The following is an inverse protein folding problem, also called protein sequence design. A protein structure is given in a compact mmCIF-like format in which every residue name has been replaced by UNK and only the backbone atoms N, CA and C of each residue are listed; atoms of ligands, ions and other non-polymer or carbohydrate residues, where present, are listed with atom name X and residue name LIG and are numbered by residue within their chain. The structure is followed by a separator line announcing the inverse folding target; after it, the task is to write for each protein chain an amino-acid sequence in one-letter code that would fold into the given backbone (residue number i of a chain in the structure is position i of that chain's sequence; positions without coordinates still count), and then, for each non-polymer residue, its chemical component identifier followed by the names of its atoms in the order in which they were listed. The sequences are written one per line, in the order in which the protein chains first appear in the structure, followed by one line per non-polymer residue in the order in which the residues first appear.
data_IF_242529167342
#
_entry.id   IF_242529167342
#
_cell.length_a   1.000
_cell.length_b   1.000
_cell.length_c   1.000
_cell.angle_alpha   90.00
_cell.angle_beta   90.00
_cell.angle_gamma   90.00
#
_symmetry.space_group_name_H-M   'P 1'
#
loop_
_entity.id
_entity.type
_entity.pdbx_description
1 polymer ?
#
# COMPACT_ATOMS: atom_id res chain seq x y z
N UNK A 1 3.40 6.31 -14.79
CA UNK A 1 5.07 5.77 -14.29
C UNK A 1 5.59 4.77 -14.12
N UNK A 2 6.71 4.22 -14.49
CA UNK A 2 6.85 2.53 -13.91
C UNK A 2 7.99 3.34 -12.94
N UNK A 3 7.96 1.85 -12.03
CA UNK A 3 8.98 2.60 -11.11
C UNK A 3 9.98 1.36 -10.83
N UNK A 4 11.21 1.54 -11.01
CA UNK A 4 12.50 0.40 -10.74
C UNK A 4 13.26 0.52 -9.77
N UNK A 5 13.18 1.57 -8.89
CA UNK A 5 14.36 2.25 -7.79
C UNK A 5 13.11 3.27 -6.84
N UNK A 6 13.97 3.17 -5.67
CA UNK A 6 13.52 4.03 -4.54
C UNK A 6 11.59 3.75 -4.04
N UNK A 7 11.32 3.98 -2.78
CA UNK A 7 10.17 3.77 -2.15
C UNK A 7 9.61 4.74 -2.48
N UNK A 8 8.30 4.15 -3.08
CA UNK A 8 6.86 4.75 -3.38
C UNK A 8 5.30 4.53 -3.01
N UNK A 9 4.83 5.87 -1.92
CA UNK A 9 3.78 5.53 -1.84
C UNK A 9 2.40 5.91 -2.78
N UNK A 10 1.08 5.34 -2.71
CA UNK A 10 -0.10 6.21 -3.70
C UNK A 10 -1.25 5.79 -2.46
N UNK A 11 -2.36 6.45 -2.53
CA UNK A 11 -3.44 6.05 -1.95
C UNK A 11 -4.61 5.56 -3.29
N UNK A 12 -5.51 4.62 -2.78
CA UNK A 12 -6.27 4.25 -3.44
C UNK A 12 -7.51 4.54 -2.72
N UNK A 13 -8.54 5.27 -3.56
CA UNK A 13 -10.26 5.54 -3.01
C UNK A 13 -10.42 4.67 -3.67
N UNK A 14 -11.66 3.70 -3.19
CA UNK A 14 -12.15 2.58 -4.07
C UNK A 14 -13.39 1.97 -3.05
N UNK A 15 -14.71 2.87 -3.53
CA UNK A 15 -15.56 2.93 -2.35
C UNK A 15 -15.84 1.24 -2.11
N UNK A 16 -16.51 0.17 -0.76
CA UNK A 16 -16.53 -0.72 -0.68
C UNK A 16 -17.94 -1.61 -1.32
N UNK A 17 -18.64 -0.60 -1.33
CA UNK A 17 -20.31 -0.67 -2.39
C UNK A 17 -20.01 -0.89 -4.08
N UNK A 18 -18.78 -0.27 -4.57
CA UNK A 18 -18.30 -0.75 -5.92
C UNK A 18 -17.05 -1.42 -5.83
N UNK A 19 -17.27 -2.34 -5.18
CA UNK A 19 -15.82 -3.13 -5.46
C UNK A 19 -16.53 -4.65 -6.04
N UNK A 20 -17.77 -5.58 -6.25
CA UNK A 20 -18.27 -6.32 -6.61
C UNK A 20 -17.43 -7.26 -5.90
N UNK A 21 -17.49 -8.71 -7.33
CA UNK A 21 -16.80 -9.79 -6.77
C UNK A 21 -15.73 -10.28 -6.65
N UNK A 22 -14.73 -9.45 -7.37
CA UNK A 22 -13.23 -9.18 -7.69
C UNK A 22 -12.67 -7.68 -7.69
N UNK A 23 -12.16 -7.27 -6.60
CA UNK A 23 -11.42 -5.96 -6.42
C UNK A 23 -10.19 -6.00 -6.50
N UNK A 24 -9.05 -6.06 -7.68
CA UNK A 24 -8.01 -6.24 -7.18
C UNK A 24 -7.01 -5.10 -7.15
N UNK A 25 -6.21 -4.82 -6.63
CA UNK A 25 -5.29 -3.60 -6.87
C UNK A 25 -3.78 -4.68 -6.56
N UNK A 26 -3.42 -4.02 -7.45
CA UNK A 26 -1.27 -4.65 -7.30
C UNK A 26 -0.14 -3.41 -8.12
N UNK A 27 0.76 -4.35 -8.18
CA UNK A 27 1.60 -3.93 -9.61
C UNK A 27 1.89 -4.99 -10.54
N UNK A 28 1.91 -4.62 -11.31
CA UNK A 28 2.51 -5.31 -12.76
C UNK A 28 3.76 -4.49 -13.62
N UNK A 29 4.28 -5.82 -14.43
CA UNK A 29 5.37 -5.25 -15.75
C UNK A 29 3.86 -4.76 -16.58
N UNK A 30 4.59 -3.83 -17.45
CA UNK A 30 4.31 -3.52 -19.12
C UNK A 30 3.89 -4.81 -20.02
N UNK A 31 4.11 -5.70 -19.52
CA UNK A 31 3.91 -7.26 -20.54
C UNK A 31 2.33 -7.72 -19.85
N UNK A 32 1.66 -6.94 -18.63
CA UNK A 32 0.59 -8.05 -18.21
C UNK A 32 -0.38 -7.72 -18.66
N UNK A 33 -1.52 -8.34 -18.85
CA UNK A 33 -2.85 -8.25 -19.47
C UNK A 33 -3.83 -7.67 -19.02
N UNK A 34 -3.94 -6.75 -19.71
CA UNK A 34 -5.11 -5.53 -19.31
C UNK A 34 -6.76 -5.71 -19.11
N UNK A 35 -7.22 -7.14 -19.83
CA UNK A 35 -8.50 -7.19 -19.89
C UNK A 35 -8.38 -8.80 -19.94
N UNK A 36 -9.40 -9.63 -19.63
CA UNK A 36 -10.22 -11.18 -19.65
C UNK A 36 -11.63 -11.03 -19.72
N UNK A 37 -11.82 -12.16 -20.31
CA UNK A 37 -13.36 -12.53 -20.17
C UNK A 37 -13.98 -12.90 -19.23
N UNK A 38 -15.16 -12.14 -18.63
CA UNK A 38 -15.31 -13.05 -17.25
C UNK A 38 -15.10 -12.73 -15.75
N UNK A 39 -15.78 -12.56 -14.80
CA UNK A 39 -15.66 -11.90 -13.91
C UNK A 39 -14.76 -12.67 -13.25
N UNK A 40 -12.99 -12.20 -13.22
CA UNK A 40 -11.92 -13.10 -12.87
C UNK A 40 -10.91 -11.73 -12.01
N UNK A 41 -10.31 -12.27 -11.08
CA UNK A 41 -8.99 -11.70 -10.34
C UNK A 41 -7.96 -11.42 -11.31
N UNK A 42 -7.91 -10.63 -12.44
CA UNK A 42 -7.17 -10.56 -13.36
C UNK A 42 -5.39 -10.42 -13.41
N UNK A 43 -5.31 -9.46 -11.96
CA UNK A 43 -4.32 -9.43 -11.74
C UNK A 43 -3.64 -10.02 -10.82
N UNK A 44 -2.55 -10.98 -11.01
CA UNK A 44 -1.81 -11.69 -10.75
C UNK A 44 -2.42 -13.11 -11.12
N UNK A 45 -2.64 -13.15 -11.84
CA UNK A 45 -3.00 -14.36 -12.94
C UNK A 45 -1.83 -15.21 -13.57
N UNK A 46 -0.83 -14.22 -13.76
CA UNK A 46 0.61 -14.55 -14.31
C UNK A 46 1.67 -13.62 -13.62
N UNK A 47 3.12 -14.60 -14.12
CA UNK A 47 3.75 -13.68 -13.50
C UNK A 47 4.57 -12.41 -13.45
N UNK A 48 3.73 -11.58 -15.01
CA UNK A 48 3.90 -10.26 -14.95
C UNK A 48 3.02 -9.25 -13.99
N UNK A 49 2.51 -9.73 -12.93
CA UNK A 49 1.96 -9.05 -12.04
C UNK A 49 1.68 -10.07 -10.59
N UNK A 50 1.27 -8.55 -10.22
CA UNK A 50 1.43 -8.80 -8.06
C UNK A 50 -0.15 -8.03 -7.36
N UNK A 51 -0.97 -9.00 -7.40
CA UNK A 51 -2.47 -8.37 -6.99
C UNK A 51 -2.79 -9.12 -5.84
N UNK A 52 -3.40 -8.17 -4.63
CA UNK A 52 -4.13 -7.94 -3.71
C UNK A 52 -5.66 -8.16 -4.26
N UNK A 53 -6.17 -8.97 -4.25
CA UNK A 53 -8.24 -8.92 -4.07
C UNK A 53 -8.95 -8.72 -3.06
N UNK A 54 -8.87 -7.53 -2.84
CA UNK A 54 -9.21 -6.76 -1.41
C UNK A 54 -10.79 -7.16 -1.00
N UNK A 55 -11.19 -7.59 -2.26
CA UNK A 55 -12.94 -8.36 -1.50
C UNK A 55 -12.61 -10.00 -1.07
N UNK A 56 -11.66 -10.42 -1.31
CA UNK A 56 -11.32 -11.48 -0.91
C UNK A 56 -10.27 -12.08 0.11
N UNK A 57 -9.71 -11.01 -0.02
CA UNK A 57 -8.46 -10.61 1.41
C UNK A 57 -7.19 -11.71 1.02
N UNK A 58 -7.27 -11.75 -0.76
CA UNK A 58 -6.31 -12.94 -1.34
C UNK A 58 -5.13 -12.45 -2.00
N UNK A 59 -3.41 -12.77 -1.88
CA UNK A 59 -2.71 -12.08 -2.61
C UNK A 59 -2.56 -13.37 -3.51
N UNK A 60 -2.43 -12.95 -4.80
CA UNK A 60 -2.64 -13.46 -6.07
C UNK A 60 -0.55 -13.37 -7.04
N UNK A 61 -0.25 -14.19 -7.52
CA UNK A 61 0.93 -13.54 -8.31
C UNK A 61 1.79 -15.48 -9.32
N UNK A 62 1.11 -15.09 -10.39
CA UNK A 62 1.01 -16.67 -11.35
C UNK A 62 0.47 -17.32 -10.60
N UNK A 63 -0.64 -17.03 -9.96
CA UNK A 63 -1.61 -18.08 -9.60
C UNK A 63 -2.61 -19.23 -10.38
N UNK A 64 -1.97 -19.03 -11.65
CA UNK A 64 -2.19 -20.69 -12.87
C UNK A 64 -1.28 -21.21 -12.35
N UNK A 65 -0.14 -21.25 -11.87
CA UNK A 65 0.85 -22.15 -11.21
C UNK A 65 1.45 -22.09 -9.82
N UNK A 66 0.60 -21.16 -9.24
CA UNK A 66 1.41 -20.85 -7.68
C UNK A 66 -0.01 -21.00 -7.05
N UNK A 67 -0.08 -21.00 -5.55
CA UNK A 67 -1.55 -20.56 -4.49
C UNK A 67 -1.51 -19.72 -4.10
N UNK A 68 -2.39 -19.17 -4.09
CA UNK A 68 -2.89 -17.79 -3.71
C UNK A 68 -2.67 -18.06 -1.87
N UNK A 69 -2.68 -16.62 -1.03
CA UNK A 69 -2.62 -16.85 0.19
C UNK A 69 -3.23 -15.72 0.68
N UNK A 70 -4.10 -15.99 1.70
CA UNK A 70 -4.43 -14.82 2.66
C UNK A 70 -3.72 -13.26 3.01
N UNK A 71 -4.41 -11.83 2.72
CA UNK A 71 -3.77 -10.88 3.44
C UNK A 71 -4.73 -10.15 3.61
N UNK A 72 -4.39 -9.81 4.59
CA UNK A 72 -3.41 -9.20 5.45
C UNK A 72 -3.18 -10.52 6.85
N UNK A 73 -2.46 -11.15 6.52
CA UNK A 73 -2.49 -12.12 8.28
C UNK A 73 -2.59 -11.51 9.51
N UNK A 74 -3.92 -12.27 10.04
CA UNK A 74 -4.41 -11.30 10.97
C UNK A 74 -4.77 -12.92 11.86
N UNK A 75 -4.12 -12.93 12.64
CA UNK A 75 -4.30 -14.73 13.85
C UNK A 75 -6.19 -13.67 14.33
N UNK A 76 -6.90 -13.10 14.41
CA UNK A 76 -7.99 -12.59 14.41
C UNK A 76 -9.12 -13.02 14.08
N UNK A 77 -9.79 -13.71 14.86
CA UNK A 77 -11.12 -14.63 13.85
C UNK A 77 -12.39 -13.56 12.95
N UNK A 78 -12.14 -12.32 12.99
CA UNK A 78 -12.78 -11.17 12.95
C UNK A 78 -12.57 -11.03 11.51
N UNK A 79 -13.58 -10.84 10.47
CA UNK A 79 -12.97 -10.75 9.33
C UNK A 79 -12.86 -8.87 8.75
N UNK A 80 -11.19 -9.48 8.67
CA UNK A 80 -10.67 -8.00 8.41
C UNK A 80 -11.44 -7.08 7.09
N UNK A 81 -12.02 -6.04 7.24
CA UNK A 81 -12.55 -5.37 6.14
C UNK A 81 -11.87 -4.23 6.05
N UNK A 82 -10.96 -4.19 4.48
CA UNK A 82 -10.38 -3.27 4.03
C UNK A 82 -11.10 -1.84 3.91
N UNK A 83 -10.86 -1.04 4.51
CA UNK A 83 -11.97 0.78 4.27
C UNK A 83 -11.48 1.50 2.61
N UNK A 84 -12.52 2.07 2.28
CA UNK A 84 -12.58 3.03 1.21
C UNK A 84 -11.09 3.90 1.03
N UNK A 85 -10.32 4.07 1.74
CA UNK A 85 -8.71 4.62 1.56
C UNK A 85 -8.13 3.50 2.25
N UNK A 86 -7.38 3.24 1.42
CA UNK A 86 -5.49 2.35 1.61
C UNK A 86 -4.52 3.02 1.07
N UNK A 87 -3.46 2.42 1.66
CA UNK A 87 -1.81 3.12 0.80
C UNK A 87 -1.18 1.63 0.66
N UNK A 88 -0.84 1.45 -0.96
CA UNK A 88 -0.40 0.74 -1.73
C UNK A 88 1.38 1.44 -1.02
N UNK A 89 2.24 0.22 -0.95
CA UNK A 89 3.32 0.99 -0.31
C UNK A 89 4.42 0.31 -1.45
N UNK A 90 5.04 0.24 -2.18
CA UNK A 90 6.39 -0.32 -3.20
C UNK A 90 7.71 0.07 -3.02
N UNK A 91 8.47 -0.53 -2.24
CA UNK A 91 9.98 -0.51 -2.25
C UNK A 91 10.46 -1.42 -3.22
N UNK A 92 11.45 -0.42 -4.29
CA UNK A 92 11.92 -1.20 -5.19
C UNK A 92 13.25 -1.61 -4.60
N UNK A 93 13.48 -1.00 -3.75
CA UNK A 93 14.95 -0.68 -3.46
C UNK A 93 15.22 -2.01 -2.54
N UNK A 94 14.09 -2.20 -1.22
CA UNK A 94 13.84 -3.82 -0.98
C UNK A 94 13.30 -4.88 -1.33
N UNK A 95 12.46 -4.10 -2.43
CA UNK A 95 12.19 -4.89 -3.41
C UNK A 95 10.79 -6.13 -2.80
N UNK A 96 9.92 -5.29 -2.44
CA UNK A 96 8.44 -5.91 -2.03
C UNK A 96 7.65 -4.73 -2.41
N UNK A 97 6.32 -5.20 -2.25
CA UNK A 97 4.69 -4.59 -1.98
C UNK A 97 4.34 -4.53 -0.55
N UNK A 98 3.60 -4.10 -0.33
CA UNK A 98 2.71 -4.02 1.23
C UNK A 98 1.63 -2.72 1.00
N UNK A 99 0.49 -2.86 1.90
CA UNK A 99 -0.56 -2.39 2.18
C UNK A 99 -0.21 -1.45 3.72
N UNK A 100 -1.50 -0.23 3.82
CA UNK A 100 -1.32 0.34 5.02
C UNK A 100 -3.01 0.91 5.00
N UNK A 101 -3.60 1.07 6.28
CA UNK A 101 -4.34 2.15 6.31
C UNK A 101 -4.23 3.24 6.67
N UNK A 102 -5.03 3.57 7.41
CA UNK A 102 -4.87 5.06 8.20
C UNK A 102 -4.69 4.74 9.82
N UNK A 103 -4.97 3.55 9.91
CA UNK A 103 -5.14 2.82 11.41
C UNK A 103 -3.79 1.86 11.44
N UNK A 104 -3.32 1.06 10.31
CA UNK A 104 -2.09 -0.12 10.31
C UNK A 104 -1.50 -0.06 9.40
N UNK A 105 -0.13 -0.48 9.30
CA UNK A 105 0.71 -1.31 8.39
C UNK A 105 0.15 -2.89 8.48
N UNK A 106 -0.34 -3.45 7.26
CA UNK A 106 -0.83 -4.87 6.98
C UNK A 106 0.29 -5.57 6.87
N UNK A 107 1.54 -5.29 6.76
CA UNK A 107 2.77 -6.18 6.70
C UNK A 107 2.70 -6.59 4.97
N UNK A 108 4.25 -7.01 4.60
CA UNK A 108 4.27 -7.56 3.43
C UNK A 108 3.82 -8.26 2.54
N UNK A 109 3.47 -7.95 1.57
CA UNK A 109 2.39 -8.96 0.92
C UNK A 109 3.45 -9.85 -0.17
N UNK A 110 4.04 -9.24 -1.00
CA UNK A 110 4.66 -9.77 -1.98
C UNK A 110 6.11 -9.59 -1.90
N UNK A 111 7.16 -9.88 -2.44
CA UNK A 111 8.63 -9.66 -2.31
C UNK A 111 9.40 -10.04 -3.53
N UNK A 112 10.45 -10.09 -3.63
CA UNK A 112 11.15 -10.63 -4.71
C UNK A 112 11.08 -9.57 -5.87
N UNK A 113 11.02 -8.04 -5.85
CA UNK A 113 10.73 -7.25 -7.12
C UNK A 113 11.96 -6.50 -7.49
N UNK A 114 13.03 -6.55 -6.88
CA UNK A 114 13.92 -5.97 -7.45
C UNK A 114 14.37 -6.18 -8.93
N UNK A 115 15.11 -5.41 -9.47
CA UNK A 115 15.25 -5.37 -11.12
C UNK A 115 14.12 -5.07 -11.97
N UNK A 116 12.98 -4.86 -11.33
CA UNK A 116 11.30 -4.71 -12.10
C UNK A 116 11.61 -3.56 -12.96
N UNK A 117 10.24 -3.15 -13.64
CA UNK A 117 10.00 -1.74 -13.89
C UNK A 117 8.66 -2.18 -13.28
N UNK A 118 7.86 -1.53 -12.59
CA UNK A 118 6.28 -1.88 -11.95
C UNK A 118 5.53 -0.56 -12.05
N UNK A 119 4.43 -0.83 -12.05
CA UNK A 119 3.49 0.07 -12.60
C UNK A 119 2.32 -0.27 -11.65
N UNK A 120 1.64 1.13 -11.18
CA UNK A 120 0.58 0.65 -10.51
C UNK A 120 -0.43 -0.22 -11.25
N UNK A 121 -1.51 -0.55 -10.53
CA UNK A 121 -2.63 -1.25 -11.55
C UNK A 121 -3.85 -1.99 -10.84
N UNK A 122 -5.06 -1.67 -11.19
CA UNK A 122 -6.43 -1.92 -10.37
C UNK A 122 -7.08 -2.69 -11.61
N UNK A 123 -7.85 -3.98 -11.49
CA UNK A 123 -8.92 -4.62 -11.70
C UNK A 123 -10.21 -4.64 -11.41
N UNK A 124 -11.66 -4.13 -11.73
CA UNK A 124 -12.56 -4.19 -11.84
C UNK A 124 -13.01 -4.46 -12.49
N UNK A 125 -14.28 -5.55 -11.72
CA UNK A 125 -15.41 -5.94 -12.04
C UNK A 125 -16.84 -5.56 -12.21
N UNK A 126 -16.97 -4.47 -11.46
CA UNK A 126 -18.05 -3.63 -10.86
C UNK A 126 -18.58 -2.27 -12.06
N UNK A 127 -19.80 -2.80 -12.66
CA UNK A 127 -20.44 -1.53 -13.61
C UNK A 127 -20.24 0.26 -12.85
N UNK A 128 -20.01 0.62 -13.33
CA UNK A 128 -20.10 2.53 -12.76
C UNK A 128 -19.04 2.33 -11.57
N UNK A 129 -18.30 1.52 -11.58
CA UNK A 129 -17.07 2.02 -10.62
C UNK A 129 -16.27 2.84 -10.82
N UNK A 130 -15.95 3.92 -9.51
CA UNK A 130 -15.02 4.82 -9.60
C UNK A 130 -13.95 4.86 -8.75
N UNK A 131 -12.55 4.68 -9.50
CA UNK A 131 -11.47 4.32 -8.37
C UNK A 131 -10.13 5.58 -8.31
N UNK A 132 -9.97 6.29 -7.43
CA UNK A 132 -8.76 7.36 -7.35
C UNK A 132 -8.06 7.20 -7.22
N UNK A 133 -7.04 7.67 -7.71
CA UNK A 133 -5.25 7.02 -7.10
C UNK A 133 -4.62 8.17 -7.36
N UNK A 134 -4.44 8.65 -5.71
CA UNK A 134 -3.38 9.68 -5.53
C UNK A 134 -1.83 9.52 -5.09
N UNK A 135 -0.88 9.79 -5.77
CA UNK A 135 0.66 9.66 -5.68
C UNK A 135 0.99 10.65 -3.90
N UNK A 136 1.61 9.89 -2.97
CA UNK A 136 1.89 10.84 -2.06
C UNK A 136 3.40 11.34 -1.89
N UNK A 137 4.28 10.40 -2.63
CA UNK A 137 5.70 10.49 -2.75
C UNK A 137 6.30 9.59 -2.55
N UNK A 138 7.49 9.92 -3.21
CA UNK A 138 8.85 8.89 -2.96
C UNK A 138 9.86 9.31 -1.72
N UNK A 139 10.76 8.59 -1.18
CA UNK A 139 11.64 8.54 -0.96
C UNK A 139 12.99 7.94 -1.46
N UNK A 140 13.66 8.66 -1.69
CA UNK A 140 14.81 8.22 -2.31
C UNK A 140 15.86 7.37 -1.65
N UNK A 141 16.67 6.76 -2.13
CA UNK A 141 17.39 5.65 -1.20
C UNK A 141 18.46 6.46 -0.75
N UNK A 142 18.19 6.81 0.14
CA UNK A 142 19.58 8.22 0.77
C UNK A 142 19.25 7.60 2.72
N UNK A 143 20.62 7.76 3.07
CA UNK A 143 19.76 7.89 4.31
C UNK A 143 19.16 9.47 4.68
N UNK A 144 17.92 8.76 5.80
CA UNK A 144 17.26 10.22 6.51
C UNK A 144 18.23 10.81 7.12
N UNK A 145 17.61 11.96 7.02
CA UNK A 145 18.67 13.01 7.72
C UNK A 145 18.33 12.76 9.29
N UNK A 146 19.49 13.50 10.52
CA UNK A 146 18.95 13.40 11.86
C UNK A 146 18.26 14.15 12.54
N UNK A 147 17.42 14.85 11.85
CA UNK A 147 16.58 15.65 12.32
C UNK A 147 15.01 14.72 12.22
N UNK A 148 14.79 13.90 10.71
CA UNK A 148 13.52 13.25 10.81
C UNK A 148 13.86 11.64 11.37
N UNK A 149 15.16 10.93 11.49
CA UNK A 149 15.33 10.21 12.40
C UNK A 149 15.01 10.41 14.28
N UNK A 150 15.61 11.28 14.09
CA UNK A 150 14.97 11.92 15.80
C UNK A 150 13.06 12.57 16.10
N UNK A 151 12.96 12.83 14.89
CA UNK A 151 11.38 13.13 14.70
C UNK A 151 10.44 11.88 14.54
N UNK A 152 10.82 10.87 14.25
CA UNK A 152 10.48 9.41 14.12
C UNK A 152 10.44 8.81 15.36
N UNK A 153 11.71 8.76 15.92
CA UNK A 153 11.85 8.28 17.73
C UNK A 153 10.64 9.26 18.56
N UNK A 154 10.68 10.08 18.47
CA UNK A 154 9.60 10.69 19.18
C UNK A 154 8.71 10.70 19.13
N UNK A 155 7.99 10.74 18.48
CA UNK A 155 6.22 9.84 17.37
C UNK A 155 6.70 9.08 18.01
N UNK A 156 7.55 7.73 17.95
CA UNK A 156 7.32 6.52 18.38
C UNK A 156 6.91 6.33 19.63
N UNK A 157 8.24 6.99 20.59
CA UNK A 157 7.82 6.89 22.09
C UNK A 157 6.95 7.94 22.87
N UNK A 158 5.86 8.45 21.97
CA UNK A 158 4.94 8.96 22.20
C UNK A 158 3.57 8.41 21.82
N UNK A 159 3.19 7.43 21.56
CA UNK A 159 2.36 6.08 21.26
C UNK A 159 1.68 6.71 19.66
N UNK A 160 -0.02 5.91 20.31
CA UNK A 160 -0.93 5.91 19.35
C UNK A 160 -1.63 7.65 19.28
N UNK A 161 -1.56 8.40 20.14
CA UNK A 161 -1.71 9.89 19.94
C UNK A 161 -0.67 10.65 20.36
N UNK A 162 0.44 10.97 19.21
CA UNK A 162 1.42 11.68 19.42
C UNK A 162 0.90 13.29 19.78
N UNK A 163 0.16 13.80 18.68
CA UNK A 163 -0.04 14.92 18.72
C UNK A 163 -0.72 15.48 19.80
N UNK A 164 -1.52 15.16 21.05
CA UNK A 164 -1.78 15.18 22.39
C UNK A 164 -1.28 15.50 23.33
N UNK A 165 0.48 14.29 23.08
CA UNK A 165 1.44 15.11 23.76
C UNK A 165 2.58 16.09 23.15
N UNK A 166 2.49 15.75 22.04
CA UNK A 166 3.65 17.18 21.60
C UNK A 166 2.77 18.61 21.88
N UNK A 167 1.93 18.64 22.11
CA UNK A 167 1.46 20.04 22.86
C UNK A 167 1.77 20.54 24.36
N UNK A 168 2.02 19.61 24.84
CA UNK A 168 2.70 19.50 26.35
C UNK A 168 4.03 19.60 26.92
N UNK A 169 4.53 19.39 25.64
CA UNK A 169 5.77 19.27 25.33
C UNK A 169 6.53 21.15 26.03
N UNK A 170 7.39 21.27 26.86
CA UNK A 170 7.89 22.19 26.94
C UNK A 170 9.44 22.84 26.07
N UNK A 171 8.62 22.57 24.87
CA UNK A 171 9.60 22.84 23.52
C UNK A 171 9.43 23.83 22.66
N UNK A 172 10.02 24.85 21.89
CA UNK A 172 9.77 25.76 20.91
C UNK A 172 8.21 25.81 20.25
N UNK A 173 7.53 26.53 19.62
CA UNK A 173 6.69 26.02 18.67
C UNK A 173 7.31 25.74 17.91
N UNK A 174 8.29 26.19 16.46
CA UNK A 174 8.68 25.47 15.40
C UNK A 174 9.01 24.20 16.03
N UNK A 175 9.86 23.71 17.16
CA UNK A 175 9.80 22.07 17.03
C UNK A 175 8.37 21.08 17.13
N UNK A 176 7.54 21.52 18.09
CA UNK A 176 6.28 21.31 17.83
C UNK A 176 5.53 20.93 16.72
N UNK A 177 5.44 21.85 16.07
CA UNK A 177 5.27 22.46 14.39
C UNK A 177 5.66 21.11 13.40
N UNK A 178 7.03 20.84 13.90
CA UNK A 178 8.10 19.73 12.76
C UNK A 178 8.13 19.05 13.50
N UNK A 179 7.74 18.51 14.59
CA UNK A 179 7.22 16.77 15.43
C UNK A 179 5.42 16.41 14.66
N UNK A 180 4.62 17.86 14.59
CA UNK A 180 3.40 17.78 13.64
C UNK A 180 3.30 17.45 12.30
N UNK A 181 4.38 17.81 11.79
CA UNK A 181 4.25 17.59 10.29
C UNK A 181 3.80 19.23 10.00
N UNK A 182 3.46 20.29 10.27
CA UNK A 182 3.51 21.10 10.19
C UNK A 182 3.90 22.20 9.73
N UNK A 183 4.23 22.57 8.50
CA UNK A 183 5.50 23.55 7.91
C UNK A 183 4.58 24.81 7.70
#
# INVERSE_FOLDING_TARGET
MGYSRGFHVWQIEWPERQRGTHAVVGVATKNAPLHAAGYTALIGTTDESYGWDITRRECHHDSKHTMTWRYPFSNSRDVYNVPDKFYCILDMDEGYMAFATDDEFLGVAFRNLKGKTLYPIVAAVWGHCEISMRYLGSLEPEPLSLSELCRRRVRIEMGAQPEDHIEQLMIPPILKRYLMYQY
#
